data_IF_285413628716
#
_entry.id   IF_285413628716
#
_cell.length_a   1.000
_cell.length_b   1.000
_cell.length_c   1.000
_cell.angle_alpha   90.00
_cell.angle_beta   90.00
_cell.angle_gamma   90.00
#
_symmetry.space_group_name_H-M   'P 1'
#
loop_
_entity.id
_entity.type
_entity.pdbx_description
1 polymer ?
#
# COMPACT_ATOMS: atom_id res chain seq x y z
N UNK A 1 72.60 25.14 -193.38
CA UNK A 1 72.03 25.28 -192.46
C UNK A 1 71.15 24.04 -192.45
N UNK A 2 69.82 23.69 -193.94
CA UNK A 2 69.45 22.33 -193.00
C UNK A 2 69.91 21.07 -192.83
N UNK A 3 71.37 20.82 -193.65
CA UNK A 3 72.05 19.80 -193.19
C UNK A 3 72.17 19.60 -191.64
N UNK A 4 72.93 21.16 -190.80
CA UNK A 4 73.30 20.52 -189.74
C UNK A 4 71.92 20.18 -188.85
N UNK A 5 70.47 20.62 -189.15
CA UNK A 5 69.22 20.09 -188.67
C UNK A 5 68.83 19.03 -188.55
N UNK A 6 68.78 18.74 -189.67
CA UNK A 6 69.09 16.77 -189.97
C UNK A 6 69.96 15.88 -189.54
N UNK A 7 71.43 16.42 -189.46
CA UNK A 7 72.76 15.44 -188.61
C UNK A 7 71.83 15.48 -187.30
N UNK A 8 71.72 16.15 -186.55
CA UNK A 8 70.97 16.71 -185.29
C UNK A 8 69.62 15.94 -185.35
N UNK A 9 68.91 16.06 -186.47
CA UNK A 9 67.31 15.01 -185.61
C UNK A 9 67.77 13.50 -185.95
N UNK A 10 68.88 12.99 -186.95
CA UNK A 10 69.03 11.68 -187.37
C UNK A 10 70.38 11.24 -185.82
N UNK A 11 71.05 12.03 -185.21
CA UNK A 11 71.39 12.21 -183.99
C UNK A 11 70.24 11.68 -182.79
N UNK A 12 69.74 12.65 -182.44
CA UNK A 12 68.63 12.50 -181.86
C UNK A 12 67.69 11.31 -181.94
N UNK A 13 67.26 11.01 -183.15
CA UNK A 13 66.71 10.05 -183.68
C UNK A 13 67.43 8.52 -182.89
N UNK A 14 68.51 8.50 -183.22
CA UNK A 14 69.13 7.49 -182.31
C UNK A 14 69.82 7.27 -181.01
N UNK A 15 70.08 8.69 -180.39
CA UNK A 15 69.98 8.31 -179.11
C UNK A 15 68.34 8.06 -178.73
N UNK A 16 66.90 8.55 -178.99
CA UNK A 16 66.22 7.92 -178.57
C UNK A 16 66.28 6.35 -178.92
N UNK A 17 66.70 6.32 -180.27
CA UNK A 17 66.23 4.40 -180.31
C UNK A 17 66.86 3.78 -179.02
N UNK A 18 67.96 4.29 -178.89
CA UNK A 18 69.18 3.26 -177.78
C UNK A 18 68.36 3.60 -176.65
N UNK A 19 68.13 4.65 -176.14
CA UNK A 19 67.14 4.80 -175.11
C UNK A 19 65.99 4.01 -174.90
N UNK A 20 64.98 3.94 -176.40
CA UNK A 20 64.16 3.04 -176.30
C UNK A 20 64.69 1.65 -176.11
N UNK A 21 65.72 1.15 -176.40
CA UNK A 21 66.45 -0.34 -176.33
C UNK A 21 66.81 -0.64 -174.59
N UNK A 22 67.29 0.58 -174.37
CA UNK A 22 67.85 0.04 -172.96
C UNK A 22 66.88 0.37 -171.66
N UNK A 23 65.53 1.31 -172.01
CA UNK A 23 64.53 1.21 -171.24
C UNK A 23 63.85 -0.20 -170.42
N UNK A 24 63.63 -0.73 -171.07
CA UNK A 24 62.87 -2.23 -170.41
C UNK A 24 63.82 -3.07 -169.45
N UNK A 25 65.54 -3.09 -169.63
CA UNK A 25 66.26 -3.60 -169.18
C UNK A 25 66.30 -2.86 -167.70
N UNK A 26 66.16 -1.79 -168.11
CA UNK A 26 67.13 -1.12 -166.58
C UNK A 26 65.17 -0.71 -165.48
N UNK A 27 63.83 -0.56 -166.54
CA UNK A 27 62.87 -0.66 -166.15
C UNK A 27 63.10 -1.80 -164.96
N UNK A 28 62.72 -2.80 -165.23
CA UNK A 28 63.18 -4.12 -165.12
C UNK A 28 63.95 -4.37 -163.55
N UNK A 29 64.96 -3.61 -163.42
CA UNK A 29 66.07 -3.81 -162.70
C UNK A 29 65.56 -3.27 -161.37
N UNK A 30 65.05 -1.47 -161.96
CA UNK A 30 64.47 -1.23 -160.56
C UNK A 30 63.32 -1.39 -159.97
N UNK A 31 62.22 -2.29 -160.73
CA UNK A 31 61.13 -3.05 -160.54
C UNK A 31 61.78 -4.13 -159.31
N UNK A 32 62.72 -4.89 -159.68
CA UNK A 32 63.34 -5.83 -158.48
C UNK A 32 64.00 -5.43 -157.34
N UNK A 33 64.42 -3.95 -157.45
CA UNK A 33 65.26 -3.69 -156.68
C UNK A 33 64.06 -2.72 -155.08
N UNK A 34 63.23 -2.54 -156.29
CA UNK A 34 62.17 -1.31 -155.17
C UNK A 34 61.58 -2.87 -154.62
N UNK A 35 60.67 -4.07 -155.41
CA UNK A 35 59.89 -4.92 -154.56
C UNK A 35 60.55 -5.46 -153.69
N UNK A 36 62.13 -5.98 -153.68
CA UNK A 36 63.04 -6.51 -152.79
C UNK A 36 63.03 -5.45 -151.33
N UNK A 37 63.71 -3.88 -151.79
CA UNK A 37 63.63 -2.81 -150.43
C UNK A 37 62.34 -2.81 -150.12
N UNK A 38 61.24 -3.05 -150.57
CA UNK A 38 59.71 -3.04 -150.12
C UNK A 38 59.79 -4.20 -149.64
N UNK A 39 59.95 -5.48 -149.89
CA UNK A 39 59.53 -6.45 -148.51
C UNK A 39 60.81 -6.20 -147.89
N UNK A 40 61.93 -5.88 -147.55
CA UNK A 40 63.14 -5.82 -146.99
C UNK A 40 62.46 -4.32 -145.96
N UNK A 41 61.73 -3.67 -146.11
CA UNK A 41 61.45 -2.30 -145.49
C UNK A 41 59.60 -2.10 -144.70
N UNK A 42 59.10 -2.86 -145.19
CA UNK A 42 57.62 -2.89 -144.44
C UNK A 42 57.70 -3.74 -143.99
N UNK A 43 57.76 -3.79 -142.43
CA UNK A 43 57.48 -4.44 -141.71
C UNK A 43 56.59 -5.34 -141.37
N UNK A 44 56.27 -6.80 -140.83
CA UNK A 44 55.45 -7.41 -141.05
C UNK A 44 54.82 -8.24 -142.26
N UNK A 45 54.78 -9.64 -142.66
CA UNK A 45 54.03 -10.38 -143.60
C UNK A 45 52.10 -10.57 -142.83
N UNK A 46 51.30 -10.62 -143.97
CA UNK A 46 49.65 -10.36 -143.05
C UNK A 46 49.32 -11.83 -142.02
N UNK A 47 50.24 -12.65 -142.21
CA UNK A 47 50.46 -13.61 -140.73
C UNK A 47 50.40 -13.33 -139.82
N UNK A 48 51.75 -12.85 -140.03
CA UNK A 48 52.28 -11.58 -138.61
C UNK A 48 51.34 -10.60 -137.90
N UNK A 49 50.56 -9.75 -139.16
CA UNK A 49 49.97 -8.54 -138.43
C UNK A 49 48.19 -8.93 -138.12
N UNK A 50 47.68 -10.59 -138.87
CA UNK A 50 46.86 -11.57 -137.93
C UNK A 50 47.66 -11.61 -136.46
N UNK A 51 48.50 -12.27 -136.17
CA UNK A 51 49.38 -13.07 -135.12
C UNK A 51 49.28 -12.02 -133.99
N UNK A 52 49.91 -10.54 -134.60
CA UNK A 52 49.38 -9.69 -133.75
C UNK A 52 48.35 -8.89 -133.59
N UNK A 53 47.28 -8.88 -134.07
CA UNK A 53 45.88 -8.97 -133.95
C UNK A 53 45.36 -9.86 -132.74
N UNK A 54 45.44 -11.17 -132.96
CA UNK A 54 45.01 -11.88 -132.23
C UNK A 54 46.18 -12.14 -130.70
N UNK A 55 47.30 -11.63 -130.61
CA UNK A 55 47.80 -11.45 -129.50
C UNK A 55 47.41 -10.72 -128.66
N UNK A 56 47.26 -9.20 -129.37
CA UNK A 56 46.61 -8.07 -128.76
C UNK A 56 45.23 -7.82 -127.82
N UNK A 57 44.86 -9.08 -128.87
CA UNK A 57 43.14 -9.16 -128.45
C UNK A 57 43.75 -10.23 -127.11
N UNK A 58 44.07 -11.30 -127.24
CA UNK A 58 44.60 -12.05 -126.16
C UNK A 58 45.31 -11.68 -124.91
N UNK A 59 46.22 -10.55 -124.85
CA UNK A 59 46.56 -9.42 -123.70
C UNK A 59 45.62 -8.93 -123.25
N UNK A 60 44.50 -8.35 -123.73
CA UNK A 60 43.52 -7.62 -123.45
C UNK A 60 41.85 -8.20 -122.71
N UNK A 61 41.99 -9.86 -123.03
CA UNK A 61 41.01 -10.47 -122.44
C UNK A 61 41.77 -10.91 -121.48
N UNK A 62 42.92 -11.06 -121.45
CA UNK A 62 43.69 -11.23 -119.78
C UNK A 62 43.49 -10.70 -119.29
N UNK A 63 43.43 -9.32 -119.02
CA UNK A 63 44.19 -8.23 -118.40
C UNK A 63 42.58 -7.89 -118.45
N UNK A 64 41.21 -7.85 -119.18
CA UNK A 64 40.14 -7.63 -118.52
C UNK A 64 39.34 -8.84 -117.41
N UNK A 65 39.90 -9.82 -117.59
CA UNK A 65 39.83 -11.27 -117.09
C UNK A 65 40.56 -10.82 -115.60
N UNK A 66 41.95 -10.37 -115.41
CA UNK A 66 42.84 -10.06 -114.68
C UNK A 66 42.04 -9.36 -113.35
N UNK A 67 41.51 -7.98 -114.22
CA UNK A 67 41.19 -6.81 -113.20
C UNK A 67 39.64 -7.10 -112.98
N UNK A 68 38.53 -8.03 -113.57
CA UNK A 68 37.22 -8.31 -112.98
C UNK A 68 37.51 -9.07 -111.96
N UNK A 69 38.20 -10.25 -111.98
CA UNK A 69 38.99 -10.96 -111.19
C UNK A 69 39.51 -10.23 -109.35
N UNK A 70 40.33 -9.29 -110.11
CA UNK A 70 40.71 -8.12 -108.85
C UNK A 70 39.41 -7.41 -107.96
N UNK A 71 38.83 -7.08 -109.10
CA UNK A 71 37.45 -6.55 -108.86
C UNK A 71 36.21 -7.04 -107.51
N UNK A 72 36.45 -8.28 -108.40
CA UNK A 72 35.38 -8.95 -107.39
C UNK A 72 36.11 -9.57 -105.92
N UNK A 73 37.42 -10.05 -105.94
CA UNK A 73 37.92 -9.96 -105.13
C UNK A 73 37.96 -8.43 -103.68
N UNK A 74 37.93 -7.72 -104.51
CA UNK A 74 37.84 -6.37 -103.71
C UNK A 74 36.62 -5.96 -103.09
N UNK A 75 35.54 -6.51 -104.30
CA UNK A 75 33.95 -6.49 -103.92
C UNK A 75 33.70 -7.37 -102.41
N UNK A 76 33.94 -8.45 -102.98
CA UNK A 76 33.98 -9.97 -102.03
C UNK A 76 34.92 -9.31 -100.08
N UNK A 77 35.83 -8.73 -100.49
CA UNK A 77 36.38 -8.00 -98.95
C UNK A 77 35.65 -6.63 -98.93
N UNK A 78 35.14 -5.99 -99.53
CA UNK A 78 34.62 -4.52 -99.39
C UNK A 78 33.37 -5.36 -98.19
N UNK A 79 32.24 -6.35 -98.76
CA UNK A 79 31.25 -7.05 -98.47
C UNK A 79 31.16 -7.65 -97.14
N UNK A 80 32.66 -8.29 -97.09
CA UNK A 80 32.61 -9.14 -95.84
C UNK A 80 33.56 -7.75 -94.75
N UNK A 81 34.22 -7.13 -95.10
CA UNK A 81 34.40 -5.40 -93.97
C UNK A 81 33.08 -5.24 -93.88
N UNK A 82 32.01 -5.07 -94.75
CA UNK A 82 30.71 -4.58 -94.03
C UNK A 82 29.70 -5.07 -93.62
N UNK A 83 29.62 -6.40 -93.15
CA UNK A 83 29.42 -7.47 -92.77
C UNK A 83 29.73 -7.49 -91.21
N UNK A 84 31.16 -7.15 -91.22
CA UNK A 84 32.36 -7.20 -90.24
C UNK A 84 31.55 -5.80 -89.04
N UNK A 85 31.82 -4.88 -89.64
CA UNK A 85 31.40 -3.36 -89.32
C UNK A 85 30.30 -3.42 -88.82
N UNK A 86 29.11 -4.14 -89.87
CA UNK A 86 27.70 -4.14 -89.18
C UNK A 86 27.48 -4.87 -88.09
N UNK A 87 28.05 -6.04 -87.75
CA UNK A 87 28.19 -6.60 -86.05
C UNK A 87 28.77 -5.97 -85.18
N UNK A 88 29.86 -4.90 -85.40
CA UNK A 88 30.60 -4.68 -84.11
C UNK A 88 29.68 -3.58 -84.02
N UNK A 89 28.96 -3.11 -84.79
CA UNK A 89 28.08 -1.59 -84.61
C UNK A 89 26.62 -2.39 -84.02
N UNK A 90 26.30 -4.10 -83.92
CA UNK A 90 25.22 -4.13 -83.28
C UNK A 90 25.58 -4.13 -81.70
N UNK A 91 26.72 -5.08 -81.52
CA UNK A 91 28.03 -5.20 -80.31
C UNK A 91 27.65 -4.07 -79.89
N UNK A 92 28.29 -3.07 -80.16
CA UNK A 92 28.36 -1.83 -79.61
C UNK A 92 27.12 -1.01 -79.46
N UNK A 93 25.92 -1.64 -80.43
CA UNK A 93 24.42 -0.80 -79.59
C UNK A 93 23.93 -1.50 -78.68
N UNK A 94 24.41 -2.94 -78.77
CA UNK A 94 23.91 -3.75 -76.79
C UNK A 94 24.71 -3.25 -75.89
N UNK A 95 26.02 -3.14 -75.86
CA UNK A 95 26.85 -2.88 -75.01
C UNK A 95 26.32 -1.33 -74.32
N UNK A 96 25.85 -0.62 -75.35
CA UNK A 96 25.53 0.93 -74.69
C UNK A 96 24.05 0.45 -74.19
N UNK A 97 23.32 0.25 -74.30
CA UNK A 97 22.09 -0.80 -74.33
C UNK A 97 22.19 -1.10 -72.82
N UNK A 98 23.10 -1.76 -72.28
CA UNK A 98 23.47 -2.36 -70.99
C UNK A 98 24.13 -1.64 -70.19
N UNK A 99 24.86 -0.58 -70.82
CA UNK A 99 25.49 0.54 -69.48
C UNK A 99 24.81 1.69 -68.83
N UNK A 100 23.32 1.79 -70.14
CA UNK A 100 22.44 2.58 -69.94
C UNK A 100 21.22 2.07 -69.10
N UNK A 101 20.86 0.92 -69.29
CA UNK A 101 20.43 0.20 -67.74
C UNK A 101 20.96 -0.24 -66.95
N UNK A 102 22.61 -0.52 -66.87
CA UNK A 102 23.21 -0.54 -65.61
C UNK A 102 23.49 0.96 -65.08
N UNK A 103 23.44 2.63 -65.77
CA UNK A 103 23.15 3.44 -65.22
C UNK A 103 22.15 3.80 -64.71
N UNK A 104 20.98 3.27 -64.70
CA UNK A 104 19.29 3.45 -64.31
C UNK A 104 18.93 3.00 -63.00
N UNK A 105 20.05 1.75 -63.00
CA UNK A 105 20.20 0.65 -61.71
C UNK A 105 20.58 1.36 -60.69
N UNK A 106 21.99 1.46 -61.18
CA UNK A 106 22.62 2.99 -60.05
C UNK A 106 22.20 3.89 -59.12
N UNK A 107 21.27 4.61 -60.48
CA UNK A 107 20.88 5.99 -59.98
C UNK A 107 19.79 5.34 -59.11
N UNK A 108 18.54 4.19 -59.36
CA UNK A 108 17.59 3.89 -58.55
C UNK A 108 18.43 3.41 -56.99
N UNK A 109 19.59 2.19 -56.65
CA UNK A 109 19.97 2.35 -55.65
C UNK A 109 20.48 3.36 -55.04
N UNK A 110 21.40 4.32 -55.66
CA UNK A 110 22.09 5.53 -54.94
C UNK A 110 20.58 6.70 -54.43
N UNK A 111 19.18 6.26 -54.95
CA UNK A 111 18.10 7.25 -54.48
C UNK A 111 17.60 6.33 -53.34
N UNK A 112 17.63 4.73 -53.14
CA UNK A 112 17.39 4.13 -51.99
C UNK A 112 18.49 4.15 -51.24
N UNK A 113 19.14 4.44 -51.37
CA UNK A 113 20.68 4.37 -50.41
C UNK A 113 20.45 6.53 -50.08
N UNK A 114 19.67 6.83 -50.62
CA UNK A 114 19.37 8.41 -50.13
C UNK A 114 18.81 8.18 -48.94
N UNK A 115 17.51 7.94 -49.32
CA UNK A 115 16.11 7.70 -48.45
C UNK A 115 16.60 6.75 -47.49
N UNK A 116 17.25 5.60 -47.02
CA UNK A 116 17.70 4.99 -46.03
C UNK A 116 18.43 5.89 -45.10
N UNK A 117 19.55 6.47 -45.78
CA UNK A 117 20.11 7.95 -45.18
C UNK A 117 19.54 8.96 -44.46
N UNK A 118 18.85 9.29 -45.08
CA UNK A 118 17.27 10.15 -44.49
C UNK A 118 16.86 9.36 -43.50
N UNK A 119 16.27 8.42 -43.60
CA UNK A 119 15.65 7.88 -42.46
C UNK A 119 16.53 7.53 -41.46
N UNK A 120 17.46 6.92 -41.53
CA UNK A 120 18.62 6.66 -40.34
C UNK A 120 18.86 8.19 -39.80
N UNK A 121 19.43 9.12 -39.99
CA UNK A 121 19.39 10.67 -39.57
C UNK A 121 17.50 10.75 -38.69
N UNK A 122 16.15 10.52 -39.24
CA UNK A 122 15.68 11.15 -38.99
C UNK A 122 15.08 9.80 -37.50
N UNK A 123 15.39 8.78 -37.64
CA UNK A 123 15.55 7.67 -36.26
C UNK A 123 16.93 8.18 -35.18
N UNK A 124 18.17 8.23 -35.62
CA UNK A 124 19.04 8.67 -34.74
C UNK A 124 18.49 9.83 -34.47
N UNK A 125 17.70 10.99 -34.59
CA UNK A 125 16.95 12.15 -33.95
C UNK A 125 16.05 11.91 -33.02
N UNK A 126 15.05 10.85 -33.54
CA UNK A 126 14.12 10.42 -32.82
C UNK A 126 14.59 9.88 -31.30
N UNK A 127 15.57 9.04 -31.09
CA UNK A 127 16.68 8.36 -30.39
C UNK A 127 16.85 9.78 -29.21
N UNK A 128 17.34 10.55 -29.88
CA UNK A 128 18.14 11.68 -28.92
C UNK A 128 17.33 12.49 -28.11
N UNK A 129 16.06 12.89 -28.96
CA UNK A 129 14.87 13.37 -27.79
C UNK A 129 14.52 12.65 -27.27
N UNK A 130 13.99 11.12 -27.24
CA UNK A 130 13.66 10.28 -26.15
C UNK A 130 14.78 9.84 -25.24
N UNK A 131 15.73 9.96 -25.52
CA UNK A 131 16.99 10.23 -24.56
C UNK A 131 16.78 11.56 -23.51
N UNK A 132 16.61 12.38 -24.24
CA UNK A 132 16.53 13.67 -23.68
C UNK A 132 15.01 13.71 -22.47
N UNK A 133 14.24 12.91 -23.08
CA UNK A 133 12.73 13.22 -22.52
C UNK A 133 13.21 11.71 -21.33
N UNK A 134 13.65 10.87 -21.52
CA UNK A 134 14.08 10.10 -20.33
C UNK A 134 14.83 10.80 -19.58
N UNK A 135 16.02 11.33 -19.53
CA UNK A 135 17.12 12.16 -18.45
C UNK A 135 16.06 13.16 -17.66
N UNK A 136 15.39 13.64 -18.37
CA UNK A 136 14.70 14.38 -17.89
C UNK A 136 13.28 13.91 -16.55
N UNK A 137 12.73 12.90 -17.14
CA UNK A 137 11.78 12.25 -16.61
C UNK A 137 12.50 11.57 -15.51
N UNK A 138 13.69 11.21 -15.26
CA UNK A 138 14.86 10.79 -14.35
C UNK A 138 14.92 11.50 -13.16
N UNK A 139 15.11 12.94 -13.94
CA UNK A 139 15.67 14.15 -13.03
C UNK A 139 14.17 14.21 -12.09
N UNK A 140 12.70 14.68 -13.01
CA UNK A 140 11.29 14.16 -12.32
C UNK A 140 11.32 13.78 -10.99
N UNK A 141 11.83 12.04 -11.47
CA UNK A 141 11.62 10.79 -10.69
C UNK A 141 12.31 10.74 -9.18
N UNK A 142 13.41 11.71 -9.39
CA UNK A 142 14.77 11.62 -8.13
C UNK A 142 14.21 13.05 -7.77
N UNK A 143 13.48 13.87 -7.95
CA UNK A 143 13.06 14.89 -7.15
C UNK A 143 11.72 14.65 -6.72
N UNK A 144 10.92 13.73 -7.11
CA UNK A 144 9.81 13.51 -6.53
C UNK A 144 9.76 12.22 -5.54
N UNK A 145 10.88 11.15 -5.48
CA UNK A 145 11.31 10.30 -4.57
C UNK A 145 11.96 10.98 -3.35
N UNK A 146 12.96 12.24 -3.35
CA UNK A 146 13.39 13.66 -2.61
C UNK A 146 11.77 13.67 -1.54
N UNK A 147 11.09 14.12 -2.47
CA UNK A 147 9.71 15.29 -1.90
C UNK A 147 9.04 14.01 -1.08
N UNK A 148 8.77 12.24 -1.68
CA UNK A 148 8.15 11.61 -0.75
C UNK A 148 9.16 11.39 0.22
N UNK A 149 10.18 11.36 0.54
CA UNK A 149 11.51 11.11 2.04
C UNK A 149 11.05 12.30 2.65
N UNK A 150 10.86 13.75 2.31
CA UNK A 150 10.84 14.52 3.14
C UNK A 150 9.62 14.86 3.52
N UNK A 151 8.15 14.49 2.88
CA UNK A 151 6.52 13.91 3.29
C UNK A 151 6.99 12.94 4.44
N UNK A 152 7.36 11.82 4.33
CA UNK A 152 7.79 10.52 5.29
C UNK A 152 8.43 11.14 6.27
N UNK A 153 9.33 11.69 6.20
CA UNK A 153 9.66 12.47 7.69
C UNK A 153 9.23 13.41 8.36
N UNK A 154 7.88 14.35 7.58
CA UNK A 154 6.80 15.19 8.00
C UNK A 154 5.91 14.43 8.88
N UNK A 155 5.05 13.18 7.98
CA UNK A 155 4.11 12.70 8.64
C UNK A 155 4.93 11.82 10.19
N UNK A 156 6.48 11.17 9.83
CA UNK A 156 6.65 10.69 11.18
C UNK A 156 6.77 11.49 12.40
N UNK A 157 7.60 12.85 12.65
CA UNK A 157 7.18 13.71 13.11
C UNK A 157 5.93 14.33 13.91
N UNK A 158 5.11 14.07 13.05
CA UNK A 158 3.34 14.12 13.14
C UNK A 158 2.76 13.05 14.10
N UNK A 159 3.06 12.33 13.88
CA UNK A 159 2.89 11.06 14.28
C UNK A 159 3.70 11.41 15.73
N UNK A 160 4.82 11.10 15.26
CA UNK A 160 5.84 11.81 17.13
C UNK A 160 4.71 12.58 17.75
N UNK A 161 4.34 13.58 17.37
CA UNK A 161 3.83 14.44 18.43
C UNK A 161 2.52 14.11 18.58
N UNK A 162 1.89 13.52 17.79
CA UNK A 162 0.12 13.11 18.17
C UNK A 162 0.21 12.09 19.46
N UNK A 163 1.26 11.48 19.47
CA UNK A 163 1.67 10.36 20.11
C UNK A 163 2.03 10.56 21.47
N UNK A 164 2.77 11.78 21.71
CA UNK A 164 3.41 12.31 23.03
C UNK A 164 1.88 13.62 23.70
N UNK A 165 1.25 14.41 22.38
CA UNK A 165 0.05 14.04 23.13
C UNK A 165 -1.15 13.33 23.37
N UNK A 166 -1.65 12.07 23.18
CA UNK A 166 -1.71 11.00 23.51
C UNK A 166 -1.37 10.52 24.60
N UNK A 167 -0.34 10.19 25.02
CA UNK A 167 0.01 10.46 26.24
C UNK A 167 0.90 11.22 27.34
N UNK A 168 0.31 12.47 26.98
CA UNK A 168 -0.06 13.64 28.27
C UNK A 168 -1.34 14.00 28.26
N UNK A 169 -2.32 13.68 27.05
CA UNK A 169 -3.85 13.35 27.30
C UNK A 169 -4.38 12.29 28.25
N UNK A 170 -3.90 11.16 28.32
CA UNK A 170 -3.73 9.86 28.91
C UNK A 170 -3.48 9.87 30.10
N UNK A 171 -2.45 11.00 31.14
CA UNK A 171 -2.11 11.29 32.14
C UNK A 171 -2.77 12.34 32.22
N UNK A 172 -3.50 13.03 31.93
CA UNK A 172 -3.82 14.25 32.46
C UNK A 172 -5.67 13.46 32.73
N UNK A 173 -5.70 12.40 32.01
CA UNK A 173 -7.13 11.60 32.23
C UNK A 173 -7.34 10.74 33.77
N UNK A 174 -6.15 10.20 34.14
CA UNK A 174 -5.29 9.60 34.99
C UNK A 174 -5.50 10.57 36.41
N UNK A 175 -4.85 11.50 36.08
CA UNK A 175 -5.21 12.69 37.41
C UNK A 175 -6.58 13.44 37.76
N UNK A 176 -7.18 13.45 36.63
CA UNK A 176 -8.84 13.52 36.59
C UNK A 176 -9.74 12.31 37.74
N UNK A 177 -9.17 11.37 37.25
CA UNK A 177 -9.73 10.22 37.70
C UNK A 177 -9.17 10.52 38.99
N UNK A 178 -7.84 10.88 39.81
CA UNK A 178 -7.34 10.95 40.91
C UNK A 178 -8.05 11.65 41.85
N UNK A 179 -8.20 12.72 41.14
CA UNK A 179 -8.67 13.96 41.59
C UNK A 179 -10.47 13.94 42.11
N UNK A 180 -11.41 12.97 41.28
CA UNK A 180 -12.79 12.17 41.68
C UNK A 180 -12.53 11.58 42.44
N UNK A 181 -11.50 10.19 42.64
CA UNK A 181 -11.22 9.30 43.60
C UNK A 181 -11.33 10.59 45.19
N UNK A 182 -10.54 10.45 44.99
CA UNK A 182 -10.52 12.43 45.89
C UNK A 182 -11.32 13.39 46.24
N UNK A 183 -11.91 13.66 45.40
CA UNK A 183 -13.51 14.29 45.59
C UNK A 183 -14.11 13.58 46.48
N UNK A 184 -14.06 12.01 46.16
CA UNK A 184 -15.17 11.21 46.24
C UNK A 184 -14.91 10.61 48.02
N UNK A 185 -13.71 10.44 48.16
CA UNK A 185 -13.14 10.17 50.24
C UNK A 185 -13.51 11.52 50.90
N UNK A 186 -13.42 12.62 50.11
CA UNK A 186 -13.35 14.23 50.94
C UNK A 186 -15.23 14.49 51.18
N UNK A 187 -15.86 13.64 49.89
CA UNK A 187 -17.49 13.71 50.57
C UNK A 187 -17.86 12.32 51.28
N UNK A 188 -17.59 11.71 51.59
CA UNK A 188 -17.74 10.55 52.59
C UNK A 188 -17.38 10.26 53.95
N UNK A 189 -16.11 11.29 53.76
CA UNK A 189 -15.22 11.54 55.23
C UNK A 189 -16.42 12.25 55.61
N UNK A 190 -16.88 13.67 54.47
CA UNK A 190 -17.99 14.85 55.35
C UNK A 190 -19.13 13.87 55.56
N UNK A 191 -19.26 13.02 54.61
CA UNK A 191 -20.44 12.75 55.23
C UNK A 191 -21.01 11.87 56.89
N UNK A 192 -19.83 10.76 57.11
CA UNK A 192 -19.08 10.41 58.31
C UNK A 192 -18.94 11.47 59.23
N UNK A 193 -18.24 12.36 59.33
CA UNK A 193 -18.43 13.69 60.21
C UNK A 193 -19.13 14.57 60.41
N UNK A 194 -20.45 14.37 59.56
CA UNK A 194 -22.28 15.17 59.77
C UNK A 194 -22.65 14.02 60.69
N UNK A 195 -23.11 12.75 60.15
CA UNK A 195 -23.58 11.56 61.17
C UNK A 195 -23.08 11.71 62.21
N UNK A 196 -21.72 11.81 62.82
CA UNK A 196 -21.00 11.62 63.92
C UNK A 196 -21.71 12.90 64.82
N UNK A 197 -21.39 13.93 63.72
CA UNK A 197 -22.39 15.48 64.36
C UNK A 197 -23.62 15.28 64.64
N UNK A 198 -24.11 14.77 64.08
CA UNK A 198 -25.60 14.79 64.33
C UNK A 198 -25.80 13.50 65.27
N UNK A 199 -25.10 12.49 65.87
CA UNK A 199 -25.23 11.45 66.55
C UNK A 199 -24.94 12.23 68.13
N UNK A 200 -23.37 12.84 67.87
CA UNK A 200 -23.27 13.76 68.80
C UNK A 200 -24.16 14.92 69.36
N UNK A 201 -25.06 15.66 68.49
CA UNK A 201 -26.07 16.49 69.22
C UNK A 201 -27.08 15.61 69.49
N UNK A 202 -27.48 14.52 68.98
CA UNK A 202 -28.66 14.04 69.83
C UNK A 202 -28.00 13.16 71.07
N UNK A 203 -27.36 12.80 71.46
CA UNK A 203 -26.86 12.57 73.03
C UNK A 203 -26.81 13.98 73.24
N UNK A 204 -26.13 14.77 72.97
CA UNK A 204 -25.73 16.43 73.94
C UNK A 204 -27.81 16.67 74.20
N UNK A 205 -28.53 16.57 73.31
CA UNK A 205 -30.00 17.07 73.80
C UNK A 205 -30.70 15.74 74.52
N UNK A 206 -30.21 14.02 74.47
CA UNK A 206 -30.70 13.55 75.12
C UNK A 206 -29.83 13.38 76.37
N UNK A 207 -28.70 13.75 76.98
CA UNK A 207 -28.14 14.11 78.31
C UNK A 207 -28.63 15.67 78.73
N UNK A 208 -29.48 16.70 78.01
CA UNK A 208 -29.79 18.15 78.37
C UNK A 208 -31.38 17.59 78.78
N UNK A 209 -31.99 16.58 78.42
CA UNK A 209 -32.97 16.36 78.79
C UNK A 209 -32.96 15.58 79.50
N UNK A 210 -31.86 14.85 80.10
CA UNK A 210 -31.88 13.74 81.28
C UNK A 210 -31.74 15.45 82.76
N UNK A 211 -30.83 15.80 82.12
CA UNK A 211 -30.37 16.83 83.28
C UNK A 211 -31.32 17.73 83.48
N UNK A 212 -32.26 18.18 82.80
CA UNK A 212 -33.89 19.06 83.10
C UNK A 212 -34.17 18.07 84.10
N UNK A 213 -34.89 16.83 83.47
CA UNK A 213 -35.33 15.44 84.76
C UNK A 213 -34.70 15.43 86.21
N UNK A 214 -33.58 15.41 85.81
CA UNK A 214 -32.99 15.40 87.17
C UNK A 214 -32.62 16.79 88.49
N UNK A 215 -32.39 18.22 87.16
CA UNK A 215 -33.49 19.67 88.26
C UNK A 215 -34.76 19.66 88.86
N UNK A 216 -35.54 19.25 87.72
CA UNK A 216 -36.80 18.65 88.07
C UNK A 216 -36.97 17.88 89.31
N UNK A 217 -36.24 16.36 89.30
CA UNK A 217 -36.17 15.74 90.39
C UNK A 217 -35.49 16.84 92.11
N UNK A 218 -34.21 17.80 91.80
CA UNK A 218 -33.72 18.12 92.68
C UNK A 218 -34.60 19.38 93.03
N UNK A 219 -35.10 20.49 92.28
CA UNK A 219 -36.37 20.80 92.65
C UNK A 219 -37.80 20.48 93.58
N UNK A 220 -37.94 19.10 93.00
CA UNK A 220 -39.09 18.55 93.66
C UNK A 220 -38.49 17.90 95.32
N UNK A 221 -36.90 17.54 95.37
CA UNK A 221 -36.66 16.98 96.49
C UNK A 221 -36.66 17.87 97.86
N UNK A 222 -36.06 19.45 97.39
CA UNK A 222 -36.03 20.87 97.78
C UNK A 222 -37.13 20.95 98.57
N UNK A 223 -38.31 20.92 97.24
CA UNK A 223 -39.85 21.23 97.70
C UNK A 223 -39.62 19.98 99.32
N UNK A 224 -39.89 19.23 99.19
CA UNK A 224 -39.80 17.94 99.66
C UNK A 224 -39.45 18.30 101.05
N UNK A 225 -37.85 18.76 101.15
CA UNK A 225 -37.31 19.47 102.38
C UNK A 225 -37.95 20.49 102.77
N UNK A 226 -38.09 21.46 101.91
CA UNK A 226 -39.38 22.69 102.55
C UNK A 226 -40.20 22.26 103.25
N UNK A 227 -41.01 21.55 102.79
CA UNK A 227 -42.22 21.24 103.51
C UNK A 227 -41.89 20.10 104.66
N UNK A 228 -40.62 19.31 104.72
CA UNK A 228 -40.78 18.90 105.79
C UNK A 228 -40.01 19.49 107.06
N UNK A 229 -39.22 20.19 106.60
CA UNK A 229 -38.24 21.24 107.42
C UNK A 229 -40.11 22.28 107.84
N UNK A 230 -40.24 22.61 107.14
CA UNK A 230 -41.94 23.26 107.90
C UNK A 230 -42.83 21.98 108.24
N UNK A 231 -43.02 21.07 108.59
CA UNK A 231 -43.67 20.30 109.47
C UNK A 231 -42.91 19.95 110.20
N UNK A 232 -41.26 20.00 110.58
CA UNK A 232 -40.86 19.93 111.73
C UNK A 232 -40.93 21.00 112.91
N UNK A 233 -40.66 22.02 112.01
CA UNK A 233 -40.79 23.22 112.73
C UNK A 233 -42.53 23.42 113.28
N UNK A 234 -43.10 23.06 112.56
CA UNK A 234 -44.70 22.94 113.36
C UNK A 234 -43.95 21.42 114.46
N UNK A 235 -43.79 20.68 113.90
CA UNK A 235 -44.05 19.71 115.51
C UNK A 235 -42.73 20.72 116.48
N UNK A 236 -41.90 21.29 116.34
CA UNK A 236 -41.25 21.95 117.21
C UNK A 236 -42.05 22.97 117.90
N UNK A 237 -42.69 23.31 117.21
CA UNK A 237 -43.78 24.59 117.89
C UNK A 237 -44.71 23.64 118.71
N UNK A 238 -45.59 22.51 117.93
CA UNK A 238 -46.35 21.75 119.00
C UNK A 238 -45.76 21.17 119.72
N UNK A 239 -44.05 20.43 120.38
CA UNK A 239 -43.69 20.25 121.17
C UNK A 239 -43.14 21.53 122.24
N UNK A 240 -43.18 22.86 121.55
CA UNK A 240 -42.92 23.87 122.34
C UNK A 240 -43.93 24.31 123.19
N UNK A 241 -45.55 24.64 122.77
CA UNK A 241 -46.49 24.65 123.05
C UNK A 241 -47.10 23.51 124.32
N UNK A 242 -46.75 22.28 123.71
CA UNK A 242 -46.84 21.27 124.71
C UNK A 242 -46.13 21.43 126.23
N UNK A 243 -44.31 21.86 125.33
CA UNK A 243 -43.78 21.94 127.03
C UNK A 243 -44.17 22.60 127.87
N UNK A 244 -44.68 24.35 127.17
CA UNK A 244 -45.02 25.40 127.90
C UNK A 244 -46.59 24.41 128.61
N UNK A 245 -47.55 24.13 128.37
CA UNK A 245 -48.43 23.20 128.97
C UNK A 245 -48.37 22.29 129.76
N UNK A 246 -46.94 21.88 129.72
CA UNK A 246 -46.66 20.86 130.86
C UNK A 246 -45.86 21.65 132.18
N UNK A 247 -45.27 22.98 131.60
CA UNK A 247 -44.70 23.81 132.09
C UNK A 247 -45.94 24.32 133.01
N UNK A 248 -47.12 24.59 132.97
CA UNK A 248 -48.11 25.08 133.08
C UNK A 248 -49.26 24.14 134.07
N UNK A 249 -48.47 22.75 133.71
CA UNK A 249 -49.10 21.76 134.30
C UNK A 249 -48.41 21.25 135.74
N UNK A 250 -47.09 21.08 135.56
CA UNK A 250 -46.28 20.94 136.51
C UNK A 250 -45.85 22.71 137.57
N UNK A 251 -46.52 23.59 137.19
CA UNK A 251 -46.52 24.76 138.48
C UNK A 251 -47.81 24.33 138.71
N UNK A 252 -49.15 24.09 137.96
CA UNK A 252 -50.06 23.90 138.39
C UNK A 252 -50.23 22.66 139.45
N UNK A 253 -49.60 21.66 139.67
CA UNK A 253 -49.30 20.61 140.07
C UNK A 253 -48.52 20.95 140.87
N UNK A 254 -47.29 21.98 141.28
CA UNK A 254 -46.64 22.97 142.12
C UNK A 254 -47.19 23.94 143.01
N UNK A 255 -48.54 24.45 142.23
CA UNK A 255 -49.46 25.04 143.17
C UNK A 255 -50.34 23.58 144.08
N UNK A 256 -51.10 22.78 143.27
CA UNK A 256 -52.01 21.88 143.95
C UNK A 256 -50.68 21.05 145.06
N UNK A 257 -49.70 20.72 145.23
CA UNK A 257 -48.88 20.25 145.48
C UNK A 257 -48.37 20.95 147.17
N UNK A 258 -48.29 22.21 147.00
CA UNK A 258 -48.49 23.48 147.52
C UNK A 258 -49.62 23.08 148.58
N UNK A 259 -50.82 23.06 148.24
CA UNK A 259 -51.75 22.87 148.60
C UNK A 259 -51.83 22.09 149.61
N UNK A 260 -51.83 21.21 149.01
CA UNK A 260 -51.53 19.64 149.55
C UNK A 260 -50.60 19.06 150.56
N UNK A 261 -49.24 19.96 150.42
CA UNK A 261 -48.33 20.23 151.61
C UNK A 261 -49.22 21.06 152.56
N UNK A 262 -49.24 21.56 152.61
CA UNK A 262 -50.10 22.72 153.93
C UNK A 262 -51.24 21.47 154.78
N UNK A 263 -52.36 20.48 153.45
CA UNK A 263 -53.06 19.55 153.93
C UNK A 263 -52.50 18.51 154.75
N UNK A 264 -51.49 17.90 154.28
CA UNK A 264 -51.08 16.83 154.53
C UNK A 264 -50.08 16.70 155.72
N UNK A 265 -49.43 17.47 156.26
CA UNK A 265 -48.66 18.55 157.17
C UNK A 265 -49.86 18.25 158.09
N UNK A 266 -50.89 18.02 157.91
CA UNK A 266 -51.69 18.42 159.06
C UNK A 266 -52.09 16.59 159.42
N UNK A 267 -51.92 15.99 158.23
CA UNK A 267 -52.61 14.59 158.27
C UNK A 267 -51.61 12.99 157.99
N UNK A 268 -50.78 13.51 157.87
CA UNK A 268 -49.36 12.15 158.02
C UNK A 268 -49.18 11.90 159.01
N UNK A 269 -49.80 11.80 160.61
CA UNK A 269 -49.11 10.81 161.59
C UNK A 269 -49.78 10.01 161.31
N UNK A 270 -49.68 9.09 160.20
CA UNK A 270 -50.23 7.91 159.78
C UNK A 270 -49.23 8.01 158.62
N UNK A 271 -48.40 6.58 158.60
CA UNK A 271 -47.44 6.21 157.51
C UNK A 271 -48.00 5.45 156.61
N UNK A 272 -46.91 4.77 155.82
CA UNK A 272 -46.95 3.53 154.97
C UNK A 272 -46.72 4.09 153.16
N UNK A 273 -46.09 3.12 152.41
CA UNK A 273 -45.83 3.21 151.12
C UNK A 273 -46.64 2.72 150.01
N UNK A 274 -46.52 2.65 148.40
CA UNK A 274 -46.17 1.37 147.91
C UNK A 274 -45.85 1.95 146.65
N UNK A 275 -45.57 1.53 145.56
CA UNK A 275 -44.29 0.49 144.92
C UNK A 275 -44.69 -0.06 143.23
N UNK A 276 -43.80 -0.30 142.48
CA UNK A 276 -43.39 -0.94 141.42
C UNK A 276 -44.52 -0.74 139.82
N UNK A 277 -44.30 -0.82 138.62
CA UNK A 277 -43.56 -2.20 137.70
C UNK A 277 -42.82 -1.28 136.66
N UNK A 278 -42.93 -2.00 135.49
CA UNK A 278 -42.25 -1.65 133.91
C UNK A 278 -42.78 -2.77 133.34
N UNK A 279 -42.75 -2.44 131.73
CA UNK A 279 -42.58 -3.42 130.11
C UNK A 279 -41.84 -2.93 129.27
N UNK A 280 -41.53 -3.37 127.72
CA UNK A 280 -41.46 -4.73 127.45
C UNK A 280 -42.85 -4.52 126.71
N UNK A 281 -42.83 -5.57 125.22
CA UNK A 281 -41.81 -5.54 124.18
C UNK A 281 -42.83 -5.94 122.48
N UNK A 282 -42.22 -6.29 121.69
CA UNK A 282 -41.25 -7.14 120.90
C UNK A 282 -41.87 -6.92 119.18
N UNK A 283 -40.41 -7.01 118.24
CA UNK A 283 -40.68 -7.55 117.00
C UNK A 283 -39.78 -7.60 115.72
N UNK A 284 -39.16 -7.86 114.84
CA UNK A 284 -40.03 -8.62 113.72
C UNK A 284 -39.58 -8.69 111.89
N UNK A 285 -39.61 -9.17 111.18
CA UNK A 285 -38.95 -9.09 109.58
C UNK A 285 -39.03 -10.12 108.99
N UNK A 286 -38.62 -10.45 107.76
CA UNK A 286 -38.77 -11.36 106.22
C UNK A 286 -38.55 -10.99 105.41
N UNK A 287 -37.92 -11.84 104.32
CA UNK A 287 -37.54 -11.55 102.78
C UNK A 287 -37.49 -12.47 101.38
N UNK A 288 -37.15 -12.84 100.21
CA UNK A 288 -36.52 -13.40 98.91
C UNK A 288 -37.86 -14.22 97.59
N UNK A 289 -37.88 -14.68 96.82
CA UNK A 289 -36.27 -15.14 96.34
C UNK A 289 -36.35 -14.94 94.31
N UNK A 290 -35.53 -16.16 93.94
CA UNK A 290 -34.85 -16.18 92.70
C UNK A 290 -35.66 -17.38 91.81
N UNK A 291 -35.26 -16.93 90.20
CA UNK A 291 -35.40 -18.00 89.01
C UNK A 291 -34.63 -17.99 87.92
N UNK A 292 -34.90 -19.13 86.79
CA UNK A 292 -34.01 -19.15 85.69
C UNK A 292 -34.78 -19.63 84.30
N UNK A 293 -34.06 -20.04 83.18
CA UNK A 293 -33.29 -19.87 82.12
C UNK A 293 -32.72 -21.08 80.62
N UNK A 294 -31.87 -20.80 79.79
CA UNK A 294 -31.26 -21.84 78.84
C UNK A 294 -32.07 -21.75 76.86
N UNK A 295 -32.12 -21.99 76.08
CA UNK A 295 -30.44 -22.35 75.03
C UNK A 295 -30.74 -22.83 73.24
N UNK A 296 -30.09 -22.47 72.66
CA UNK A 296 -29.62 -24.01 71.68
C UNK A 296 -30.64 -23.90 70.29
N UNK A 297 -30.13 -24.50 69.09
CA UNK A 297 -29.12 -24.74 68.32
C UNK A 297 -29.15 -24.77 66.68
N UNK A 298 -28.34 -24.93 65.26
CA UNK A 298 -28.53 -24.68 64.09
C UNK A 298 -27.09 -25.47 62.91
N UNK A 299 -27.64 -26.05 61.75
CA UNK A 299 -26.51 -26.88 60.86
C UNK A 299 -26.99 -27.29 59.74
N UNK A 300 -25.82 -27.31 58.63
CA UNK A 300 -25.67 -28.05 57.48
C UNK A 300 -26.34 -27.96 56.33
N UNK A 301 -26.48 -28.09 55.22
CA UNK A 301 -24.78 -28.55 54.27
C UNK A 301 -25.43 -29.49 52.37
N UNK A 302 -24.37 -28.94 51.49
CA UNK A 302 -23.67 -29.66 50.56
C UNK A 302 -24.48 -29.96 48.88
N UNK A 303 -23.59 -30.79 47.70
CA UNK A 303 -23.73 -30.15 46.46
C UNK A 303 -23.90 -31.59 45.70
N UNK A 304 -24.70 -31.47 44.52
CA UNK A 304 -24.05 -32.91 43.29
C UNK A 304 -23.67 -32.24 41.81
N UNK A 305 -22.73 -33.49 41.45
CA UNK A 305 -22.28 -32.94 39.93
C UNK A 305 -22.88 -33.78 38.65
N UNK A 306 -23.00 -33.37 37.39
CA UNK A 306 -23.09 -34.12 36.24
C UNK A 306 -22.37 -33.37 34.76
N UNK A 307 -22.62 -34.84 33.92
CA UNK A 307 -21.79 -34.57 32.90
C UNK A 307 -21.83 -33.71 31.82
N UNK A 308 -20.87 -33.26 30.82
CA UNK A 308 -20.64 -32.52 30.16
C UNK A 308 -21.09 -32.44 28.57
N UNK A 309 -22.08 -30.93 28.93
CA UNK A 309 -22.65 -30.99 27.78
C UNK A 309 -21.61 -29.98 26.96
N UNK A 310 -21.57 -29.65 25.61
CA UNK A 310 -20.93 -28.88 24.69
C UNK A 310 -21.12 -27.03 24.97
N UNK A 311 -21.46 -26.82 25.78
CA UNK A 311 -21.18 -25.08 26.41
C UNK A 311 -19.97 -24.78 26.15
N UNK A 312 -20.42 -23.95 26.55
CA UNK A 312 -19.19 -22.44 25.51
C UNK A 312 -17.96 -22.84 26.86
N UNK A 313 -16.89 -22.94 26.58
CA UNK A 313 -15.51 -23.38 27.16
C UNK A 313 -15.38 -22.11 28.58
N UNK A 314 -14.79 -23.24 29.68
CA UNK A 314 -14.65 -21.94 30.84
C UNK A 314 -13.85 -20.91 30.10
N UNK A 315 -13.39 -19.47 31.19
CA UNK A 315 -12.50 -18.51 30.19
C UNK A 315 -11.19 -19.00 30.89
N UNK A 316 -10.50 -19.81 32.15
CA UNK A 316 -9.52 -20.41 32.32
C UNK A 316 -9.05 -21.28 31.71
N UNK A 317 -9.79 -22.42 31.20
CA UNK A 317 -9.74 -23.15 29.68
C UNK A 317 -9.56 -22.83 28.53
N UNK A 318 -10.29 -21.91 28.50
CA UNK A 318 -9.46 -20.67 27.34
C UNK A 318 -8.34 -20.21 27.26
N UNK A 319 -7.57 -19.55 28.30
CA UNK A 319 -6.36 -19.06 28.83
C UNK A 319 -5.48 -19.75 28.76
N UNK A 320 -5.65 -21.28 28.97
CA UNK A 320 -5.01 -22.37 29.09
C UNK A 320 -4.49 -22.67 27.86
N UNK A 321 -5.76 -23.11 26.66
CA UNK A 321 -5.59 -23.65 25.70
C UNK A 321 -4.64 -22.85 24.57
N UNK A 322 -5.07 -20.91 25.06
CA UNK A 322 -4.62 -19.89 24.10
C UNK A 322 -3.29 -20.02 24.48
N UNK A 323 -2.41 -20.39 25.86
CA UNK A 323 -1.09 -20.00 26.36
C UNK A 323 -0.53 -21.45 25.73
N UNK A 324 -1.31 -22.43 25.86
CA UNK A 324 -0.52 -23.96 25.51
C UNK A 324 -0.54 -23.63 23.39
N UNK A 325 -1.29 -23.15 23.24
CA UNK A 325 -0.79 -22.74 21.29
C UNK A 325 0.10 -22.01 21.03
N UNK A 326 0.22 -20.48 21.88
CA UNK A 326 1.57 -19.85 21.81
C UNK A 326 2.72 -20.78 21.84
N UNK A 327 2.93 -21.19 22.94
CA UNK A 327 3.75 -22.22 23.15
C UNK A 327 4.62 -23.04 21.78
N UNK A 328 3.25 -23.65 21.14
CA UNK A 328 3.28 -24.56 20.10
C UNK A 328 3.58 -23.89 18.84
N UNK A 329 2.81 -22.28 18.55
CA UNK A 329 3.02 -22.04 17.89
C UNK A 329 4.65 -21.28 17.47
N UNK A 330 5.04 -20.94 18.59
CA UNK A 330 6.83 -20.39 18.51
C UNK A 330 7.84 -22.05 18.21
N UNK A 331 7.14 -22.98 18.42
CA UNK A 331 8.16 -23.99 17.84
C UNK A 331 7.41 -25.07 16.50
N UNK A 332 6.74 -24.31 16.30
CA UNK A 332 6.23 -25.45 14.41
C UNK A 332 6.70 -25.09 13.58
N UNK A 333 6.49 -26.39 12.53
CA UNK A 333 7.28 -26.08 11.26
C UNK A 333 5.81 -25.31 9.74
N UNK A 334 6.35 -25.15 9.49
CA UNK A 334 5.12 -24.03 7.77
C UNK A 334 4.70 -25.51 7.83
N UNK A 335 4.77 -26.42 7.62
CA UNK A 335 4.10 -27.78 7.53
C UNK A 335 2.68 -27.75 7.63
N UNK A 336 2.98 -27.52 9.47
CA UNK A 336 1.44 -27.35 10.52
C UNK A 336 0.35 -25.99 10.21
N UNK A 337 0.77 -25.13 9.68
CA UNK A 337 -0.15 -24.16 8.80
C UNK A 337 -1.54 -24.12 9.02
N UNK A 338 -2.31 -25.16 8.21
CA UNK A 338 -3.41 -25.63 8.45
C UNK A 338 -4.45 -25.69 9.74
N UNK A 339 -3.05 -26.95 10.71
CA UNK A 339 -3.84 -27.12 11.65
C UNK A 339 -3.64 -25.94 12.45
N UNK A 340 -2.66 -25.17 12.99
CA UNK A 340 -2.22 -24.30 13.65
C UNK A 340 -3.76 -23.05 13.42
N UNK A 341 -3.79 -22.57 12.35
CA UNK A 341 -5.35 -21.85 11.54
C UNK A 341 -6.59 -22.47 12.00
N UNK A 342 -6.92 -23.77 11.87
CA UNK A 342 -7.99 -24.30 12.52
C UNK A 342 -7.74 -24.37 14.26
N UNK A 343 -6.96 -24.38 14.82
CA UNK A 343 -6.65 -24.08 16.54
C UNK A 343 -6.70 -22.65 16.78
N UNK A 344 -6.30 -21.93 16.33
CA UNK A 344 -6.43 -20.53 16.36
C UNK A 344 -7.90 -20.34 15.91
N UNK A 345 -8.67 -20.30 15.14
CA UNK A 345 -9.87 -20.44 14.66
C UNK A 345 -10.93 -20.68 15.47
N UNK A 346 -10.34 -22.33 16.14
CA UNK A 346 -11.39 -22.53 17.52
C UNK A 346 -11.48 -21.92 19.05
N UNK A 347 -10.41 -21.06 18.67
CA UNK A 347 -9.62 -20.23 20.31
C UNK A 347 -10.39 -19.19 19.98
N UNK A 348 -10.25 -18.74 18.64
CA UNK A 348 -11.29 -17.33 18.41
C UNK A 348 -12.24 -17.72 18.94
N UNK A 349 -13.05 -18.06 18.26
CA UNK A 349 -14.71 -18.49 18.62
C UNK A 349 -14.95 -18.93 19.84
N UNK A 350 -14.52 -19.40 20.45
CA UNK A 350 -14.57 -19.83 21.97
C UNK A 350 -14.39 -18.35 22.66
N UNK A 351 -13.43 -17.48 22.16
CA UNK A 351 -13.29 -16.02 22.69
C UNK A 351 -14.35 -15.44 22.51
N UNK A 352 -14.93 -15.26 20.93
CA UNK A 352 -15.44 -14.04 20.75
C UNK A 352 -16.99 -14.18 21.37
N UNK A 353 -17.61 -16.05 21.49
CA UNK A 353 -18.57 -16.08 22.27
C UNK A 353 -18.95 -16.28 23.70
N UNK A 354 -17.28 -16.17 23.99
CA UNK A 354 -17.69 -15.82 25.42
C UNK A 354 -17.66 -14.02 25.75
N UNK A 355 -17.00 -13.69 25.01
CA UNK A 355 -17.33 -11.77 24.92
C UNK A 355 -18.91 -11.45 24.43
N UNK A 356 -19.43 -12.19 23.47
CA UNK A 356 -20.85 -11.92 23.09
C UNK A 356 -21.84 -12.29 24.55
N UNK A 357 -21.78 -13.88 25.30
CA UNK A 357 -22.44 -13.77 25.99
C UNK A 357 -21.94 -12.99 27.88
N UNK A 358 -20.45 -12.59 27.88
CA UNK A 358 -20.57 -11.29 29.05
C UNK A 358 -21.17 -10.13 28.56
N UNK A 359 -21.18 -8.90 27.25
CA UNK A 359 -21.55 -8.09 26.84
C UNK A 359 -23.37 -8.71 26.92
N UNK A 360 -23.96 -9.95 26.54
CA UNK A 360 -25.44 -10.07 26.84
C UNK A 360 -25.79 -9.28 25.69
N UNK A 361 -27.15 -9.33 26.06
CA UNK A 361 -28.15 -8.50 24.91
C UNK A 361 -27.64 -6.72 24.69
N UNK A 362 -26.76 -6.26 24.96
CA UNK A 362 -25.66 -5.51 24.74
C UNK A 362 -24.52 -5.19 23.69
N UNK A 363 -24.34 -6.88 23.61
CA UNK A 363 -23.49 -7.23 22.66
C UNK A 363 -23.75 -6.55 20.98
N UNK A 364 -22.72 -6.08 20.09
CA UNK A 364 -22.85 -5.80 18.83
C UNK A 364 -22.31 -6.97 18.11
N UNK A 365 -21.41 -7.68 18.37
CA UNK A 365 -21.42 -9.20 17.79
C UNK A 365 -22.34 -10.16 17.60
N UNK A 366 -22.90 -10.41 17.90
CA UNK A 366 -24.46 -11.03 17.24
C UNK A 366 -25.08 -10.54 16.00
N UNK A 367 -25.23 -9.26 15.98
CA UNK A 367 -26.13 -8.52 14.84
C UNK A 367 -24.58 -8.37 13.52
N UNK A 368 -23.16 -8.48 14.04
CA UNK A 368 -22.42 -8.58 13.16
C UNK A 368 -21.90 -9.93 12.60
N UNK A 369 -21.89 -11.27 13.74
CA UNK A 369 -22.19 -12.38 12.85
C UNK A 369 -23.54 -12.69 11.61
N UNK A 370 -24.38 -12.38 11.95
CA UNK A 370 -25.99 -12.59 11.23
C UNK A 370 -25.60 -11.50 9.78
N UNK A 371 -24.32 -10.88 9.61
CA UNK A 371 -24.27 -10.29 8.46
C UNK A 371 -23.37 -10.65 7.64
N UNK A 372 -22.61 -11.79 8.22
CA UNK A 372 -21.55 -13.05 7.48
C UNK A 372 -22.28 -13.87 6.56
N UNK A 373 -22.03 -13.68 5.67
CA UNK A 373 -22.70 -14.74 4.55
C UNK A 373 -21.82 -15.99 4.52
N UNK A 374 -22.37 -17.22 4.70
CA UNK A 374 -21.32 -18.24 4.25
C UNK A 374 -21.21 -18.82 2.83
N UNK A 375 -19.34 -18.53 2.96
CA UNK A 375 -18.93 -18.94 1.55
C UNK A 375 -18.97 -20.50 2.03
N UNK A 376 -19.39 -21.16 0.79
CA UNK A 376 -19.77 -22.87 0.78
C UNK A 376 -18.90 -23.54 0.59
N UNK A 377 -17.43 -23.64 1.47
CA UNK A 377 -15.99 -24.63 1.80
C UNK A 377 -15.09 -24.59 2.62
N UNK A 378 -15.30 -23.52 3.62
CA UNK A 378 -14.54 -22.95 4.56
C UNK A 378 -15.52 -22.62 5.80
N UNK A 379 -14.68 -23.36 7.37
CA UNK A 379 -15.96 -22.87 8.48
C UNK A 379 -15.32 -21.84 9.03
N UNK A 380 -15.78 -20.81 8.34
CA UNK A 380 -15.48 -19.04 9.25
C UNK A 380 -15.63 -19.27 10.42
N UNK A 381 -14.93 -18.42 11.16
CA UNK A 381 -15.04 -17.84 12.72
C UNK A 381 -16.25 -17.77 13.10
N UNK A 382 -17.18 -16.85 12.14
CA UNK A 382 -19.07 -16.30 12.01
C UNK A 382 -19.82 -18.08 11.91
N UNK A 383 -19.42 -18.90 11.40
CA UNK A 383 -19.93 -20.13 11.45
C UNK A 383 -19.73 -21.04 12.79
N UNK A 384 -18.31 -20.87 13.41
CA UNK A 384 -18.11 -21.23 14.62
C UNK A 384 -18.73 -20.90 15.80
N UNK A 385 -18.76 -19.21 15.91
CA UNK A 385 -19.40 -19.00 16.58
C UNK A 385 -20.80 -18.93 17.06
N UNK A 386 -21.36 -18.97 15.67
CA UNK A 386 -22.81 -19.39 16.07
C UNK A 386 -23.00 -20.36 16.39
N UNK A 387 -22.74 -21.14 15.82
CA UNK A 387 -22.45 -22.98 16.23
C UNK A 387 -22.41 -23.06 18.06
N UNK A 388 -21.31 -22.28 19.03
CA UNK A 388 -20.99 -22.36 19.92
C UNK A 388 -22.06 -21.18 20.91
N UNK A 389 -22.33 -20.25 20.04
CA UNK A 389 -23.63 -19.34 20.84
C UNK A 389 -24.88 -20.65 21.37
N UNK A 390 -25.14 -20.65 20.18
CA UNK A 390 -26.63 -21.59 19.59
C UNK A 390 -26.67 -22.99 20.38
N UNK A 391 -25.20 -23.84 21.01
CA UNK A 391 -25.49 -24.59 21.93
C UNK A 391 -25.22 -24.42 22.92
N UNK A 392 -25.45 -23.02 23.58
CA UNK A 392 -25.88 -22.35 25.14
C UNK A 392 -26.92 -21.63 25.00
N UNK A 393 -28.06 -21.86 23.83
CA UNK A 393 -29.12 -21.53 23.92
C UNK A 393 -30.57 -22.57 24.31
#
# INVERSE_FOLDING_TARGET
MIEFALLFALGFLSAVLLGALVAPVVHRRIVRFAEDRLKATTPLSQQEVRAQKDAARAIYAAENVRTSQTLKRERDKAISLMLAREKAETEMRAVRAENDDLRAQLDVMNGEAGDLRSGIRLLEQHIERLKEALAALETDYASKTEQAAVLARQLDRVSGELDEVRVVSAAEALHVDELHARAGSLRDERETLRDERRRESEKAKALELKLAQQEIRAKQLESRLTTANALLADRETNLERGRSEIDRLTTRVREMTAELATALQALRAAGIEPRLPAGEETGGAGPLPVAQETAIAVPASEDILLLPSNGLPSPDRLRAEAGAFLDRLVAADPSEDAALRDEMLRIAAGMTALTARGEGAASPIPALLARETEEAGTTTLAARTRALLASTS
#
